data_IF_899263953351
#
_entry.id   IF_899263953351
#
_cell.length_a   1.000
_cell.length_b   1.000
_cell.length_c   1.000
_cell.angle_alpha   90.00
_cell.angle_beta   90.00
_cell.angle_gamma   90.00
#
_symmetry.space_group_name_H-M   'P 1'
#
loop_
_entity.id
_entity.type
_entity.pdbx_description
1 polymer ?
#
# COMPACT_ATOMS: atom_id res chain seq x y z
N UNK A 1 -18.76 -25.23 18.78
CA UNK A 1 -18.69 -26.03 17.53
C UNK A 1 -18.88 -25.67 16.14
N UNK A 2 -19.27 -24.22 16.03
CA UNK A 2 -19.33 -23.64 14.59
C UNK A 2 -18.28 -23.25 14.23
N UNK A 3 -17.24 -22.43 15.03
CA UNK A 3 -15.78 -21.70 14.58
C UNK A 3 -15.03 -22.64 13.98
N UNK A 4 -14.93 -23.94 13.97
CA UNK A 4 -13.93 -24.72 13.56
C UNK A 4 -14.62 -24.96 11.68
N UNK A 5 -15.75 -24.61 12.00
CA UNK A 5 -16.01 -25.52 10.15
C UNK A 5 -14.97 -24.81 9.31
N UNK A 6 -15.62 -22.96 9.01
CA UNK A 6 -14.95 -21.74 8.53
C UNK A 6 -13.56 -22.07 8.95
N UNK A 7 -12.87 -22.36 9.64
CA UNK A 7 -11.48 -22.29 9.47
C UNK A 7 -10.94 -23.45 8.66
N UNK A 8 -11.72 -24.56 8.46
CA UNK A 8 -11.43 -25.58 7.65
C UNK A 8 -11.45 -25.16 5.67
N UNK A 9 -12.58 -24.33 5.32
CA UNK A 9 -13.00 -23.88 4.08
C UNK A 9 -11.75 -23.08 3.17
N UNK A 10 -11.59 -21.76 4.44
CA UNK A 10 -10.59 -20.83 3.71
C UNK A 10 -9.43 -21.63 3.38
N UNK A 11 -9.29 -22.37 3.82
CA UNK A 11 -8.06 -23.04 3.71
C UNK A 11 -8.07 -24.30 3.04
N UNK A 12 -8.90 -24.93 2.34
CA UNK A 12 -9.09 -26.00 1.43
C UNK A 12 -9.30 -25.07 0.25
N UNK A 13 -9.54 -23.78 0.01
CA UNK A 13 -9.91 -22.81 -1.13
C UNK A 13 -8.86 -21.96 -2.12
N UNK A 14 -7.11 -21.75 -0.87
CA UNK A 14 -6.72 -21.15 -1.52
C UNK A 14 -5.75 -22.12 -3.02
N UNK A 15 -6.81 -22.12 -4.15
CA UNK A 15 -6.15 -22.76 -4.98
C UNK A 15 -5.80 -21.36 -5.59
N UNK A 16 -4.65 -21.36 -6.34
CA UNK A 16 -4.01 -20.80 -7.20
C UNK A 16 -4.91 -19.40 -7.75
N UNK A 17 -4.59 -18.68 -7.04
CA UNK A 17 -4.47 -16.83 -7.54
C UNK A 17 -4.14 -17.11 -8.64
N UNK A 18 -4.17 -16.69 -9.54
CA UNK A 18 -3.40 -16.65 -10.95
C UNK A 18 -3.66 -14.90 -10.23
N UNK A 19 -2.40 -14.51 -10.65
CA UNK A 19 -2.05 -12.85 -10.25
C UNK A 19 -2.91 -11.99 -11.59
N UNK A 20 -3.95 -11.80 -11.33
CA UNK A 20 -4.80 -10.90 -12.13
C UNK A 20 -4.24 -9.59 -12.03
N UNK A 21 -2.83 -9.42 -12.31
CA UNK A 21 -1.84 -8.28 -12.39
C UNK A 21 -2.78 -7.54 -13.72
N UNK A 22 -2.92 -6.33 -13.55
CA UNK A 22 -3.33 -5.41 -14.93
C UNK A 22 -1.79 -5.05 -15.28
N UNK A 23 -1.39 -5.02 -16.81
CA UNK A 23 -0.01 -4.87 -16.81
C UNK A 23 0.38 -3.72 -16.52
N UNK A 24 0.40 -3.33 -15.53
CA UNK A 24 1.26 -2.01 -14.91
C UNK A 24 1.99 -2.01 -14.11
N UNK A 25 1.71 -2.84 -13.12
CA UNK A 25 2.21 -2.90 -11.69
C UNK A 25 3.55 -4.55 -11.77
N UNK A 26 4.63 -3.99 -11.54
CA UNK A 26 5.87 -4.53 -10.96
C UNK A 26 5.92 -4.91 -9.24
N UNK A 27 4.97 -5.56 -9.01
CA UNK A 27 5.13 -6.00 -7.28
C UNK A 27 6.88 -6.75 -7.19
N UNK A 28 7.67 -5.78 -6.42
CA UNK A 28 8.75 -6.52 -5.99
C UNK A 28 8.30 -7.15 -4.47
N UNK A 29 7.99 -7.50 -3.98
CA UNK A 29 8.32 -8.37 -2.87
C UNK A 29 9.77 -8.59 -2.20
N UNK A 30 9.97 -7.85 -1.40
CA UNK A 30 11.15 -8.29 -0.76
C UNK A 30 11.16 -8.38 0.94
N UNK A 31 10.91 -9.54 1.38
CA UNK A 31 11.00 -9.73 2.43
C UNK A 31 12.97 -9.96 3.25
N UNK A 32 12.94 -9.05 4.23
CA UNK A 32 14.02 -9.01 4.54
C UNK A 32 14.45 -8.99 6.20
N UNK A 33 14.49 -9.60 7.07
CA UNK A 33 14.06 -10.66 7.98
C UNK A 33 12.63 -10.82 8.32
N UNK A 34 11.90 -9.25 9.23
CA UNK A 34 10.56 -9.31 9.60
C UNK A 34 9.99 -8.23 8.86
N UNK A 35 10.95 -7.63 7.99
CA UNK A 35 10.22 -6.35 6.88
C UNK A 35 9.77 -6.93 5.77
N UNK A 36 8.49 -6.14 5.13
CA UNK A 36 8.01 -6.23 4.25
C UNK A 36 7.91 -5.05 3.23
N UNK A 37 7.97 -5.72 2.24
CA UNK A 37 8.30 -4.69 0.49
C UNK A 37 6.94 -4.84 0.36
N UNK A 38 6.24 -3.34 0.00
CA UNK A 38 5.55 -3.48 -1.20
C UNK A 38 5.73 -2.17 -2.12
N UNK A 39 6.38 -2.81 -3.38
CA UNK A 39 6.35 -1.52 -4.25
C UNK A 39 5.56 -1.52 -5.51
N UNK A 40 4.98 -0.73 -5.71
CA UNK A 40 4.18 -0.01 -6.90
C UNK A 40 4.79 0.76 -8.09
N UNK A 41 5.05 0.26 -9.41
CA UNK A 41 5.01 1.03 -10.53
C UNK A 41 4.04 0.70 -11.47
N UNK A 42 3.07 2.48 -11.37
CA UNK A 42 2.08 2.41 -12.26
C UNK A 42 2.43 3.35 -13.66
N UNK A 43 2.75 3.04 -15.29
CA UNK A 43 3.43 3.65 -15.88
C UNK A 43 1.44 4.09 -16.06
N UNK A 44 1.56 5.26 -16.92
CA UNK A 44 0.80 5.93 -17.46
C UNK A 44 0.13 5.13 -19.00
N UNK A 45 -0.79 4.66 -18.84
CA UNK A 45 -1.80 3.86 -19.80
C UNK A 45 -2.06 4.64 -20.98
N UNK A 46 -1.23 4.34 -22.45
CA UNK A 46 -1.55 5.31 -23.67
C UNK A 46 -1.95 6.77 -23.58
N UNK A 47 -1.68 7.27 -24.90
CA UNK A 47 -1.60 9.05 -24.40
C UNK A 47 -3.38 9.07 -24.36
N UNK A 48 -3.50 9.89 -23.66
CA UNK A 48 -5.00 10.56 -22.83
C UNK A 48 -5.30 11.38 -24.24
N UNK A 49 -6.35 11.17 -24.49
CA UNK A 49 -7.08 12.02 -25.57
C UNK A 49 -7.34 13.43 -24.95
N UNK A 50 -6.82 14.69 -25.88
CA UNK A 50 -6.72 15.94 -25.18
C UNK A 50 -7.36 16.19 -23.81
N UNK A 51 -7.23 16.43 -22.65
CA UNK A 51 -8.09 16.38 -21.16
C UNK A 51 -8.21 17.94 -21.31
N UNK A 52 -9.91 17.77 -21.18
CA UNK A 52 -10.71 19.40 -20.68
C UNK A 52 -9.63 20.34 -19.41
N UNK A 53 -9.49 21.26 -19.33
CA UNK A 53 -8.55 21.74 -19.28
C UNK A 53 -9.38 22.18 -17.09
N UNK A 54 -8.42 20.94 -16.18
CA UNK A 54 -8.42 21.31 -14.72
C UNK A 54 -6.55 22.21 -14.89
N UNK A 55 -6.82 23.13 -13.62
CA UNK A 55 -6.17 24.22 -13.13
C UNK A 55 -5.01 23.65 -12.63
N UNK A 56 -3.90 24.43 -12.45
CA UNK A 56 -2.98 24.57 -11.41
C UNK A 56 -2.47 24.22 -10.33
N UNK A 57 -2.21 23.46 -9.80
CA UNK A 57 -0.48 23.96 -9.91
C UNK A 57 0.92 23.46 -10.27
N UNK A 58 1.25 24.15 -11.08
CA UNK A 58 2.89 24.07 -11.64
C UNK A 58 2.40 23.35 -13.25
N UNK A 59 2.64 24.37 -14.43
CA UNK A 59 2.67 23.65 -15.87
C UNK A 59 3.82 22.79 -15.61
N UNK A 60 3.00 21.40 -15.94
CA UNK A 60 3.60 19.94 -16.36
C UNK A 60 3.31 19.62 -17.52
N UNK A 61 4.04 20.37 -18.98
CA UNK A 61 3.94 20.04 -20.25
C UNK A 61 4.89 18.35 -20.83
N UNK A 62 5.25 17.67 -19.69
CA UNK A 62 5.73 16.68 -20.15
C UNK A 62 5.37 14.97 -19.69
N UNK A 63 5.36 13.90 -19.89
CA UNK A 63 5.11 13.18 -19.89
C UNK A 63 5.31 12.41 -18.40
N UNK A 64 4.89 12.18 -17.61
CA UNK A 64 4.78 12.02 -15.85
C UNK A 64 4.28 10.71 -15.17
N UNK A 65 5.72 10.49 -14.72
CA UNK A 65 5.08 8.87 -13.73
C UNK A 65 4.88 9.05 -12.53
N UNK A 66 3.30 8.39 -11.71
CA UNK A 66 3.68 8.24 -11.04
C UNK A 66 3.81 6.97 -9.93
N UNK A 67 4.87 7.01 -9.16
CA UNK A 67 5.69 5.55 -8.43
C UNK A 67 5.39 5.70 -7.34
N UNK A 68 5.32 4.39 -6.67
CA UNK A 68 5.11 4.12 -4.95
C UNK A 68 6.07 3.25 -4.20
N UNK A 69 6.40 3.50 -3.11
CA UNK A 69 7.07 2.39 -2.60
C UNK A 69 6.13 2.75 -0.71
N UNK A 70 5.81 1.56 -0.74
CA UNK A 70 5.45 0.45 0.55
C UNK A 70 6.74 -0.48 1.36
N UNK A 71 7.12 0.39 2.53
CA UNK A 71 8.13 -0.64 3.15
C UNK A 71 6.63 -1.01 4.76
N UNK A 72 6.74 -2.24 5.39
CA UNK A 72 6.40 -2.00 6.50
C UNK A 72 6.95 -3.22 7.12
N UNK A 73 7.47 -2.98 8.76
CA UNK A 73 8.42 -3.70 9.44
C UNK A 73 7.11 -4.75 10.28
N UNK A 74 7.32 -5.35 9.93
CA UNK A 74 6.99 -6.44 11.04
C UNK A 74 6.86 -6.96 12.29
N UNK A 75 7.31 -5.98 13.41
CA UNK A 75 7.84 -5.72 14.49
C UNK A 75 8.25 -4.67 15.47
N UNK A 76 9.07 -4.90 16.51
CA UNK A 76 9.13 -4.29 17.52
C UNK A 76 9.65 -3.00 17.22
N UNK A 77 10.98 -2.59 15.75
CA UNK A 77 12.14 -2.01 16.05
C UNK A 77 11.33 -0.37 15.21
N UNK A 78 10.40 -0.64 14.51
CA UNK A 78 10.24 0.95 13.62
C UNK A 78 10.86 0.76 12.43
N UNK A 79 10.37 1.25 11.27
CA UNK A 79 10.81 1.55 10.10
C UNK A 79 11.05 2.74 9.09
N UNK A 80 11.50 2.77 8.00
CA UNK A 80 12.71 3.57 7.87
C UNK A 80 11.94 4.23 6.16
N UNK A 81 11.84 5.55 5.61
CA UNK A 81 11.16 5.74 5.19
C UNK A 81 12.54 5.52 3.16
N UNK A 82 11.28 5.13 2.03
CA UNK A 82 12.73 5.26 1.09
C UNK A 82 12.41 6.31 0.73
N UNK A 83 13.54 7.08 -0.25
CA UNK A 83 13.15 8.27 -1.56
C UNK A 83 13.26 7.74 -2.66
N UNK A 84 12.98 8.36 -3.44
CA UNK A 84 13.26 8.37 -5.22
C UNK A 84 14.57 8.90 -5.66
N UNK A 85 15.27 7.93 -5.80
CA UNK A 85 16.63 8.68 -6.42
C UNK A 85 17.08 8.58 -7.74
N UNK A 86 17.22 9.53 -8.34
CA UNK A 86 17.32 9.75 -9.91
C UNK A 86 18.81 8.45 -10.78
N UNK A 87 18.08 7.63 -11.49
CA UNK A 87 19.38 6.59 -12.22
C UNK A 87 19.62 5.19 -11.18
N UNK A 88 18.78 5.59 -9.41
CA UNK A 88 18.88 4.27 -8.63
C UNK A 88 18.06 3.80 -8.16
N UNK A 89 16.54 4.12 -8.08
CA UNK A 89 15.16 4.30 -7.71
C UNK A 89 14.85 4.40 -6.55
N UNK A 90 14.25 3.75 -5.76
CA UNK A 90 13.72 3.63 -4.73
C UNK A 90 15.00 3.13 -3.31
N UNK A 91 15.90 4.27 -2.37
CA UNK A 91 16.46 3.65 -1.79
C UNK A 91 16.60 4.63 -0.55
N UNK A 92 16.69 4.19 0.75
CA UNK A 92 16.75 4.62 2.09
C UNK A 92 18.06 5.92 2.14
N UNK A 93 17.42 7.36 2.35
CA UNK A 93 18.47 8.42 2.06
C UNK A 93 18.58 8.84 3.73
N UNK A 94 18.30 8.30 4.93
CA UNK A 94 18.78 8.15 6.00
C UNK A 94 18.06 7.17 6.82
N UNK A 95 19.21 5.54 6.45
CA UNK A 95 18.52 4.66 7.44
C UNK A 95 18.61 4.30 8.62
N UNK A 96 19.32 5.69 9.28
CA UNK A 96 19.24 5.97 10.82
C UNK A 96 18.27 6.44 11.51
N UNK A 97 16.67 7.12 10.67
CA UNK A 97 15.27 7.26 10.67
C UNK A 97 14.62 6.21 11.08
N UNK A 98 14.13 5.76 12.08
CA UNK A 98 13.49 4.74 12.07
C UNK A 98 12.12 5.46 12.67
N UNK A 99 10.89 4.86 12.74
CA UNK A 99 9.26 5.54 12.71
C UNK A 99 8.59 4.12 13.51
N UNK A 100 8.22 4.52 14.64
CA UNK A 100 6.78 3.66 15.28
C UNK A 100 6.02 3.58 15.34
N UNK A 101 5.19 2.98 16.03
CA UNK A 101 4.00 2.50 15.74
C UNK A 101 2.94 3.33 17.35
N UNK A 102 2.67 3.97 17.52
CA UNK A 102 1.93 4.26 19.12
C UNK A 102 0.72 3.50 19.29
N UNK A 103 0.31 3.30 18.30
CA UNK A 103 -1.52 2.17 18.29
C UNK A 103 -1.49 1.23 18.93
N UNK A 104 -2.29 0.58 20.39
CA UNK A 104 -2.26 -0.52 21.28
C UNK A 104 -3.75 -1.39 20.42
N UNK A 105 -4.39 -0.65 18.95
CA UNK A 105 -5.68 -1.70 18.98
C UNK A 105 -5.67 -2.85 18.86
N UNK A 106 -6.24 -3.65 19.67
CA UNK A 106 -6.03 -5.63 19.65
C UNK A 106 -7.82 -5.91 18.95
N UNK A 107 -7.57 -6.06 17.50
CA UNK A 107 -8.81 -6.62 16.97
C UNK A 107 -9.03 -8.31 17.79
N UNK A 108 -10.54 -8.18 17.68
CA UNK A 108 -10.48 -9.50 18.40
C UNK A 108 -10.36 -10.52 17.21
N UNK A 109 -9.70 -11.82 17.53
CA UNK A 109 -9.79 -12.70 16.46
C UNK A 109 -10.61 -13.65 15.64
N UNK A 110 -11.33 -13.52 15.80
CA UNK A 110 -13.02 -14.02 15.22
C UNK A 110 -12.83 -12.80 13.76
N UNK A 111 -12.69 -11.12 14.01
CA UNK A 111 -12.84 -10.05 13.35
C UNK A 111 -11.09 -10.35 12.31
N UNK A 112 -10.57 -10.56 12.85
CA UNK A 112 -9.22 -10.63 11.77
C UNK A 112 -9.36 -11.82 10.75
N UNK A 113 -9.85 -12.97 11.35
CA UNK A 113 -10.25 -14.31 10.77
C UNK A 113 -11.20 -13.92 9.38
N UNK A 114 -12.34 -13.07 9.77
CA UNK A 114 -13.53 -12.61 8.84
C UNK A 114 -12.40 -11.81 7.73
N UNK A 115 -11.82 -11.21 7.51
CA UNK A 115 -11.07 -9.97 7.09
C UNK A 115 -10.37 -10.99 6.26
N UNK A 116 -9.54 -11.94 6.54
CA UNK A 116 -8.30 -12.70 6.31
C UNK A 116 -9.45 -13.85 4.90
N UNK A 117 -10.32 -14.18 5.70
CA UNK A 117 -10.87 -14.71 4.32
C UNK A 117 -11.49 -13.48 3.40
N UNK A 118 -11.52 -12.59 3.14
CA UNK A 118 -11.77 -11.67 2.47
C UNK A 118 -10.92 -11.38 1.71
N UNK A 119 -9.63 -11.09 2.38
CA UNK A 119 -8.38 -10.64 1.74
C UNK A 119 -8.22 -11.87 0.89
N UNK A 120 -8.23 -12.92 1.15
CA UNK A 120 -7.45 -14.71 0.84
C UNK A 120 -8.15 -14.90 -0.26
N UNK A 121 -9.72 -15.03 -0.30
CA UNK A 121 -10.09 -15.64 -1.39
C UNK A 121 -10.52 -15.19 -2.55
N UNK A 122 -11.24 -13.80 -2.41
CA UNK A 122 -11.15 -13.05 -3.76
C UNK A 122 -10.51 -12.06 -3.70
N UNK A 123 -9.57 -11.59 -4.55
CA UNK A 123 -8.17 -10.43 -4.52
C UNK A 123 -9.04 -9.16 -4.84
N UNK A 124 -9.90 -9.25 -5.23
CA UNK A 124 -10.65 -8.15 -6.06
C UNK A 124 -11.53 -7.48 -5.42
N UNK A 125 -12.55 -8.73 -4.81
CA UNK A 125 -13.51 -8.12 -3.74
C UNK A 125 -13.01 -7.84 -2.42
N UNK A 126 -11.91 -8.65 -2.28
CA UNK A 126 -10.90 -8.23 -0.96
C UNK A 126 -10.26 -6.86 -1.19
N UNK A 127 -9.62 -6.71 -2.10
CA UNK A 127 -8.87 -5.50 -2.35
C UNK A 127 -9.73 -4.00 -2.30
N UNK A 128 -10.91 -4.19 -2.76
CA UNK A 128 -12.21 -2.94 -2.85
C UNK A 128 -12.63 -3.23 -1.32
N UNK A 129 -12.61 -4.42 -0.92
CA UNK A 129 -13.69 -4.08 0.75
C UNK A 129 -12.11 -3.03 1.34
N UNK A 130 -10.81 -3.79 1.04
CA UNK A 130 -9.34 -3.49 2.07
C UNK A 130 -9.75 -1.57 1.81
N UNK A 131 -9.59 -1.10 0.69
CA UNK A 131 -9.63 0.08 0.03
C UNK A 131 -11.09 0.76 0.67
N UNK A 132 -11.85 0.50 0.50
CA UNK A 132 -13.06 1.09 1.00
C UNK A 132 -12.59 1.44 2.70
N UNK A 133 -12.32 0.07 3.05
CA UNK A 133 -11.94 0.27 4.67
C UNK A 133 -11.44 1.65 4.89
N UNK A 134 -10.35 1.12 4.38
CA UNK A 134 -9.04 2.01 4.55
C UNK A 134 -9.70 3.66 4.26
N UNK A 135 -10.13 4.35 3.37
CA UNK A 135 -10.92 5.52 2.64
C UNK A 135 -11.59 5.99 3.86
N UNK A 136 -12.95 4.96 4.58
CA UNK A 136 -13.32 5.38 6.09
C UNK A 136 -12.61 5.23 6.67
N UNK A 137 -11.23 5.36 6.70
CA UNK A 137 -10.46 5.40 8.39
C UNK A 137 -11.75 4.47 9.61
N UNK A 138 -10.63 5.01 10.47
CA UNK A 138 -11.68 4.08 11.83
C UNK A 138 -11.05 2.96 12.25
N UNK A 139 -11.87 2.51 13.40
CA UNK A 139 -11.65 1.25 13.66
C UNK A 139 -11.34 -0.15 12.57
N UNK A 140 -12.34 -0.07 11.36
CA UNK A 140 -12.35 -0.91 10.18
C UNK A 140 -11.25 -0.66 9.67
N UNK A 141 -10.72 0.72 9.16
CA UNK A 141 -9.36 0.55 8.38
C UNK A 141 -8.41 -0.17 9.71
N UNK A 142 -8.03 0.15 10.90
CA UNK A 142 -6.89 -0.27 11.44
C UNK A 142 -6.84 -2.08 11.11
N UNK A 143 -8.39 -2.41 11.25
CA UNK A 143 -8.89 -4.16 11.24
C UNK A 143 -8.33 -4.41 9.85
N UNK A 144 -8.20 -3.70 8.86
CA UNK A 144 -8.15 -4.26 7.59
C UNK A 144 -6.35 -4.45 7.24
N UNK A 145 -5.97 -3.45 7.85
CA UNK A 145 -4.41 -3.04 8.10
C UNK A 145 -3.74 -3.93 8.05
N UNK A 146 -3.83 -4.03 9.86
CA UNK A 146 -3.67 -4.96 10.83
C UNK A 146 -4.18 -6.56 10.53
N UNK A 147 -5.03 -6.69 9.74
CA UNK A 147 -4.62 -8.33 8.91
C UNK A 147 -4.12 -8.05 8.08
N UNK A 148 -3.68 -7.42 7.06
CA UNK A 148 -2.83 -7.59 6.05
C UNK A 148 -1.51 -7.94 6.34
N UNK A 149 -0.87 -7.49 7.45
CA UNK A 149 0.23 -7.71 7.98
C UNK A 149 0.28 -9.22 8.77
N UNK A 150 -1.08 -9.53 9.24
CA UNK A 150 -0.90 -10.61 9.76
C UNK A 150 -1.54 -11.82 9.27
N UNK A 151 -1.97 -11.43 8.20
CA UNK A 151 -2.88 -12.53 7.22
C UNK A 151 -1.62 -13.98 6.79
N UNK A 152 -2.06 -15.09 6.94
CA UNK A 152 -1.55 -16.53 6.14
C UNK A 152 -1.39 -16.58 5.20
N UNK A 153 -1.98 -15.71 4.43
CA UNK A 153 -2.26 -16.16 2.84
C UNK A 153 -1.60 -14.73 2.29
N UNK A 154 -0.26 -14.56 2.73
CA UNK A 154 0.65 -13.57 2.58
C UNK A 154 0.19 -12.82 1.12
N UNK A 155 0.94 -13.56 0.43
CA UNK A 155 0.41 -13.39 -1.34
C UNK A 155 -0.62 -13.19 -1.61
N UNK A 156 -1.74 -13.53 -1.34
CA UNK A 156 -3.42 -13.21 -1.41
C UNK A 156 -3.42 -12.06 -1.34
N UNK A 157 -3.02 -11.40 0.37
CA UNK A 157 -3.12 -10.70 1.09
C UNK A 157 -2.71 -9.57 0.19
N UNK A 158 -1.54 -9.94 0.14
CA UNK A 158 -0.66 -8.78 -1.21
C UNK A 158 -1.13 -8.60 -2.09
N UNK A 159 -2.16 -9.43 -3.00
CA UNK A 159 -2.60 -8.81 -4.14
C UNK A 159 -4.20 -8.17 -3.70
N UNK A 160 -4.36 -8.06 -2.66
CA UNK A 160 -5.48 -7.62 -2.54
C UNK A 160 -5.35 -6.16 -2.07
N UNK A 161 -3.84 -5.92 -1.44
CA UNK A 161 -3.88 -4.57 -1.37
C UNK A 161 -2.99 -4.18 -2.58
N UNK A 162 -2.70 -4.78 -3.47
CA UNK A 162 -2.50 -4.46 -5.14
C UNK A 162 -3.24 -3.33 -5.54
N UNK A 163 -4.70 -4.78 -5.55
CA UNK A 163 -6.21 -4.09 -6.22
C UNK A 163 -6.08 -3.11 -5.42
N UNK A 164 -6.21 -2.54 -4.25
CA UNK A 164 -6.76 -1.40 -3.53
C UNK A 164 -5.43 -0.30 -3.80
N UNK A 165 -4.76 -0.41 -4.06
CA UNK A 165 -3.63 0.93 -4.63
C UNK A 165 -3.74 1.17 -6.14
N UNK A 166 -4.13 0.38 -7.14
CA UNK A 166 -3.98 0.02 -8.40
C UNK A 166 -5.66 1.27 -8.85
N UNK A 167 -6.27 0.88 -7.79
CA UNK A 167 -7.99 1.54 -7.67
C UNK A 167 -7.69 3.06 -7.43
N UNK A 168 -6.48 3.61 -6.85
CA UNK A 168 -6.57 4.68 -6.50
C UNK A 168 -5.61 5.52 -7.08
N UNK A 169 -4.67 4.56 -7.80
CA UNK A 169 -2.89 5.13 -8.35
C UNK A 169 -3.15 4.48 -9.26
N UNK A 170 -3.41 5.13 -10.96
CA UNK A 170 -2.87 4.54 -12.28
C UNK A 170 -2.02 4.99 -12.83
N UNK A 171 -1.43 5.76 -11.97
CA UNK A 171 -0.06 6.50 -12.98
C UNK A 171 -0.22 7.94 -13.31
N UNK A 172 -1.58 8.32 -13.64
CA UNK A 172 -2.07 9.75 -14.08
C UNK A 172 -1.88 10.51 -12.89
N UNK A 173 -1.00 11.63 -13.29
CA UNK A 173 -0.85 13.14 -12.18
C UNK A 173 -2.05 13.66 -11.54
N UNK A 174 -3.39 13.46 -12.35
CA UNK A 174 -4.37 13.62 -11.92
C UNK A 174 -5.02 13.07 -10.45
N UNK A 175 -4.34 11.25 -10.52
CA UNK A 175 -4.83 10.40 -9.27
C UNK A 175 -4.26 10.79 -7.64
N UNK A 176 -3.14 11.64 -8.26
CA UNK A 176 -2.38 12.03 -7.30
C UNK A 176 -2.87 12.62 -5.97
N UNK A 177 -4.10 13.21 -5.91
CA UNK A 177 -4.47 13.51 -4.62
C UNK A 177 -5.59 12.65 -4.08
N UNK A 178 -5.90 11.55 -4.65
CA UNK A 178 -6.78 10.56 -4.20
C UNK A 178 -6.02 9.31 -3.77
N UNK A 179 -4.66 9.84 -4.60
CA UNK A 179 -3.54 8.46 -3.82
C UNK A 179 -2.89 8.76 -2.88
N UNK A 180 -2.76 10.77 -1.97
CA UNK A 180 -1.79 11.10 -0.75
C UNK A 180 -2.78 10.88 -0.29
N UNK A 181 -4.47 10.80 -0.39
CA UNK A 181 -5.67 10.55 0.74
C UNK A 181 -5.91 9.40 1.41
N UNK A 182 -5.66 8.40 0.21
CA UNK A 182 -5.27 6.85 0.72
C UNK A 182 -4.32 6.76 1.48
N UNK A 183 -2.89 6.86 0.98
CA UNK A 183 -1.81 6.75 2.02
C UNK A 183 -1.86 7.38 3.44
N UNK A 184 -2.23 8.80 3.24
CA UNK A 184 -2.67 9.29 4.65
C UNK A 184 -3.44 8.52 5.50
N UNK A 185 -4.31 8.25 5.13
CA UNK A 185 -4.99 7.08 5.50
C UNK A 185 -4.89 5.86 5.86
N UNK A 186 -4.52 5.08 5.39
CA UNK A 186 -3.55 3.58 5.51
C UNK A 186 -2.54 3.95 6.57
N UNK A 187 -1.73 5.24 6.63
CA UNK A 187 -0.88 5.27 7.58
C UNK A 187 -1.42 5.59 9.14
N UNK A 188 -2.49 6.42 9.00
CA UNK A 188 -2.78 6.90 10.02
C UNK A 188 -3.86 4.95 10.56
N UNK A 189 -4.15 4.31 9.79
CA UNK A 189 -4.89 3.09 10.35
C UNK A 189 -3.57 1.89 10.51
N UNK A 190 -2.35 2.13 9.79
CA UNK A 190 -1.86 1.45 10.50
C UNK A 190 -0.64 2.04 12.05
N UNK A 191 -0.82 3.07 12.17
CA UNK A 191 -0.60 3.71 13.22
C UNK A 191 -1.46 3.25 14.46
N UNK A 192 -2.69 3.46 14.21
CA UNK A 192 -3.72 2.93 15.07
C UNK A 192 -3.32 1.45 15.64
N UNK A 193 -3.26 0.55 14.38
CA UNK A 193 -3.09 -0.72 14.64
C UNK A 193 -1.82 -1.56 15.45
N UNK A 194 -1.13 -0.54 15.38
CA UNK A 194 0.28 -0.53 16.37
C UNK A 194 1.33 -1.58 14.98
N UNK A 195 1.08 -0.53 13.81
CA UNK A 195 2.16 -1.57 12.89
C UNK A 195 2.55 -0.63 12.03
N UNK A 196 4.22 -0.77 12.33
CA UNK A 196 5.26 0.27 11.85
C UNK A 196 5.19 0.36 10.15
N UNK A 197 5.05 1.46 9.83
CA UNK A 197 4.58 1.71 7.99
C UNK A 197 5.15 3.02 7.82
N UNK A 198 6.04 2.69 6.95
CA UNK A 198 6.53 4.14 6.23
C UNK A 198 5.94 3.75 4.20
N UNK A 199 5.25 5.00 4.01
CA UNK A 199 4.70 4.85 2.72
C UNK A 199 5.75 5.90 1.77
N UNK A 200 6.10 6.01 0.64
CA UNK A 200 6.92 7.15 0.04
C UNK A 200 6.23 7.24 -1.39
N UNK A 201 5.91 8.24 -1.92
CA UNK A 201 5.97 8.35 -3.66
C UNK A 201 6.19 9.00 -4.20
N UNK A 202 6.45 9.38 -5.57
CA UNK A 202 7.15 10.20 -6.33
C UNK A 202 6.37 10.28 -7.66
N UNK A 203 6.46 11.89 -8.05
CA UNK A 203 5.83 12.43 -9.44
C UNK A 203 7.58 12.28 -10.42
N UNK A 204 7.32 11.34 -10.93
CA UNK A 204 8.76 11.53 -12.09
C UNK A 204 8.59 11.75 -12.91
N UNK A 205 9.71 12.51 -13.69
CA UNK A 205 9.54 13.38 -14.86
C UNK A 205 10.21 11.95 -15.94
N UNK A 206 9.21 11.29 -17.05
CA UNK A 206 10.24 10.35 -17.49
C UNK A 206 10.74 10.60 -18.58
N UNK A 207 10.81 12.19 -18.81
CA UNK A 207 12.05 12.44 -19.41
C UNK A 207 13.82 12.74 -19.38
N UNK A 208 13.52 12.99 -17.27
CA UNK A 208 14.86 12.99 -17.32
C UNK A 208 15.10 12.20 -15.49
N UNK A 209 14.41 11.30 -15.89
CA UNK A 209 14.10 10.76 -14.38
C UNK A 209 14.14 11.34 -13.30
N UNK A 210 14.01 12.51 -13.07
CA UNK A 210 13.83 13.40 -12.17
C UNK A 210 12.61 13.52 -10.99
N UNK A 211 12.30 13.34 -9.55
CA UNK A 211 11.10 13.28 -9.41
C UNK A 211 11.02 15.10 -9.21
N UNK A 212 9.38 15.19 -9.49
CA UNK A 212 9.21 16.44 -9.60
C UNK A 212 8.65 16.62 -8.35
N UNK A 213 8.08 15.65 -7.67
CA UNK A 213 7.41 16.01 -6.33
C UNK A 213 7.32 14.55 -5.59
N UNK A 214 8.07 14.78 -4.47
CA UNK A 214 7.73 13.70 -3.35
C UNK A 214 7.23 13.78 -2.49
N UNK A 215 6.92 12.32 -1.43
CA UNK A 215 6.18 12.73 0.31
C UNK A 215 6.44 11.61 0.55
N UNK A 216 6.63 11.53 1.69
CA UNK A 216 6.52 10.54 2.72
C UNK A 216 5.18 10.10 3.79
N UNK A 217 4.97 9.45 4.18
CA UNK A 217 3.59 9.08 5.33
C UNK A 217 4.33 8.16 6.09
N UNK A 218 4.29 8.11 7.18
CA UNK A 218 4.78 7.20 8.34
C UNK A 218 4.06 7.43 9.40
N UNK A 219 3.98 5.75 10.31
CA UNK A 219 3.62 5.99 11.37
C UNK A 219 4.26 6.91 12.60
N UNK A 220 3.83 7.03 13.68
CA UNK A 220 4.65 7.05 14.90
C UNK A 220 5.53 8.39 14.74
N UNK A 221 6.33 8.39 15.32
CA UNK A 221 7.60 9.37 15.65
C UNK A 221 8.43 9.09 14.95
N UNK A 222 9.81 9.71 15.33
CA UNK A 222 11.11 9.27 14.88
C UNK A 222 11.51 8.90 16.35
N UNK A 223 11.95 7.28 16.35
CA UNK A 223 13.34 7.13 17.09
C UNK A 223 14.42 8.14 17.48
N UNK A 224 14.89 8.48 18.70
CA UNK A 224 16.06 8.72 18.78
C UNK A 224 17.53 7.88 19.28
#
# INVERSE_FOLDING_TARGET
MKSLALALACLLLAGSAAAAGSGNSLILKYRRGDALQLRQHADLKTPKAPAAPAATDGNATGDWLTTFSMWAEEGENGTTCQTFEPGYGWDYADPTIEYDAAGGFKPKPEDVRAVECKLCVDVTEGGEAFRQAVLRGGADAALYVHTLFAARCEDAAHASWQAAIDAVNTGDPADLAATKEFMAKFVGAANWAGVPVCMSWALVDTSTDTPVQQAEYHTGKTLD
#
